data_IF_581462335110
#
_entry.id   IF_581462335110
#
_cell.length_a   1.000
_cell.length_b   1.000
_cell.length_c   1.000
_cell.angle_alpha   90.00
_cell.angle_beta   90.00
_cell.angle_gamma   90.00
#
_symmetry.space_group_name_H-M   'P 1'
#
loop_
_entity.id
_entity.type
_entity.pdbx_description
1 polymer ?
#
# COMPACT_ATOMS: atom_id res chain seq x y z
N UNK A 1 -25.29 -9.01 -13.47
CA UNK A 1 -24.50 -9.08 -12.41
C UNK A 1 -24.90 -10.60 -11.91
N UNK A 2 -23.74 -11.28 -11.75
CA UNK A 2 -23.90 -12.76 -11.12
C UNK A 2 -23.74 -12.69 -10.02
N UNK A 3 -25.10 -13.00 -8.91
CA UNK A 3 -25.37 -12.91 -8.00
C UNK A 3 -24.57 -13.92 -6.90
N UNK A 4 -23.70 -14.97 -6.96
CA UNK A 4 -23.20 -16.17 -6.75
C UNK A 4 -21.86 -16.66 -7.68
N UNK A 5 -21.08 -17.25 -7.47
CA UNK A 5 -19.65 -17.53 -8.08
C UNK A 5 -19.44 -18.47 -7.28
N UNK A 6 -18.70 -20.00 -8.45
CA UNK A 6 -17.93 -20.68 -7.73
C UNK A 6 -16.49 -20.63 -8.31
N UNK A 7 -15.60 -20.48 -8.10
CA UNK A 7 -14.40 -20.19 -8.63
C UNK A 7 -13.40 -21.99 -7.96
N UNK A 8 -13.59 -22.66 -8.90
CA UNK A 8 -13.11 -23.90 -8.33
C UNK A 8 -11.86 -24.83 -9.43
N UNK A 9 -10.86 -25.80 -9.23
CA UNK A 9 -10.07 -26.51 -9.59
C UNK A 9 -8.68 -25.27 -9.36
N UNK A 10 -8.99 -24.96 -7.85
CA UNK A 10 -8.10 -23.60 -7.82
C UNK A 10 -6.50 -24.61 -6.60
N UNK A 11 -5.82 -23.66 -6.71
CA UNK A 11 -4.68 -23.70 -5.30
C UNK A 11 -5.14 -22.63 -4.71
N UNK A 12 -5.63 -23.08 -3.53
CA UNK A 12 -6.18 -21.81 -2.56
C UNK A 12 -4.71 -21.39 -2.05
N UNK A 13 -4.82 -20.03 -1.28
CA UNK A 13 -4.29 -19.35 -0.56
C UNK A 13 -4.77 -18.56 0.43
N UNK A 14 -5.31 -18.71 1.29
CA UNK A 14 -6.56 -17.76 2.05
C UNK A 14 -5.92 -16.74 2.63
N UNK A 15 -4.73 -16.42 2.91
CA UNK A 15 -4.25 -15.34 3.36
C UNK A 15 -4.10 -15.32 5.17
N UNK A 16 -3.88 -16.51 5.54
CA UNK A 16 -4.32 -16.64 7.02
C UNK A 16 -2.91 -17.62 7.43
N UNK A 17 -2.20 -17.90 5.82
CA UNK A 17 -0.28 -18.05 6.44
C UNK A 17 -0.78 -19.63 6.98
N UNK A 18 -1.95 -20.34 6.57
CA UNK A 18 -2.07 -21.89 6.76
C UNK A 18 -1.53 -22.54 5.31
N UNK A 19 -1.15 -23.74 5.41
CA UNK A 19 -0.89 -24.50 4.04
C UNK A 19 -1.48 -24.15 2.98
N UNK A 20 -1.28 -24.00 1.95
CA UNK A 20 -2.20 -24.19 0.07
C UNK A 20 -2.81 -25.39 0.04
N UNK A 21 -3.98 -25.20 -0.05
CA UNK A 21 -5.39 -26.31 -0.55
C UNK A 21 -5.00 -26.35 -1.94
N UNK A 22 -4.56 -27.65 -2.40
CA UNK A 22 -5.18 -28.01 -3.42
C UNK A 22 -6.44 -28.70 -3.97
N UNK A 23 -6.93 -28.63 -5.32
CA UNK A 23 -8.10 -29.12 -5.89
C UNK A 23 -9.34 -28.15 -4.75
N UNK A 24 -8.97 -26.64 -4.56
CA UNK A 24 -9.71 -26.21 -3.41
C UNK A 24 -10.79 -25.24 -4.41
N UNK A 25 -11.95 -24.94 -3.84
CA UNK A 25 -12.87 -24.40 -4.45
C UNK A 25 -13.14 -23.15 -3.63
N UNK A 26 -13.26 -21.32 -4.09
CA UNK A 26 -13.72 -20.62 -3.18
C UNK A 26 -15.52 -20.20 -3.86
N UNK A 27 -16.71 -20.20 -2.94
CA UNK A 27 -17.56 -19.79 -2.76
C UNK A 27 -18.13 -18.23 -2.74
N UNK A 28 -18.15 -17.11 -3.68
CA UNK A 28 -18.71 -15.88 -3.63
C UNK A 28 -20.24 -15.82 -3.79
N UNK A 29 -20.90 -15.28 -2.63
CA UNK A 29 -22.18 -14.79 -2.99
C UNK A 29 -22.54 -13.53 -2.50
N UNK A 30 -23.23 -12.94 -2.97
CA UNK A 30 -23.84 -11.28 -3.15
C UNK A 30 -22.65 -10.52 -2.33
N UNK A 31 -21.32 -10.68 -2.86
CA UNK A 31 -20.15 -10.06 -2.77
C UNK A 31 -19.14 -10.31 -1.62
N UNK A 32 -19.62 -11.44 -1.15
CA UNK A 32 -19.02 -11.57 -0.35
C UNK A 32 -18.20 -13.50 -0.27
N UNK A 33 -17.48 -13.85 0.57
CA UNK A 33 -17.13 -15.41 0.72
C UNK A 33 -18.18 -15.93 1.24
N UNK A 34 -18.46 -16.95 0.76
CA UNK A 34 -19.89 -17.37 1.33
C UNK A 34 -18.75 -18.94 1.90
N UNK A 35 -17.66 -19.44 1.56
CA UNK A 35 -16.99 -20.53 1.59
C UNK A 35 -15.57 -20.76 0.81
N UNK A 36 -14.55 -21.34 1.61
CA UNK A 36 -13.27 -21.60 1.00
C UNK A 36 -13.29 -22.89 1.26
N UNK A 37 -12.78 -23.77 0.93
CA UNK A 37 -11.88 -25.17 0.93
C UNK A 37 -11.78 -25.69 0.33
N UNK A 38 -11.00 -27.18 0.48
CA UNK A 38 -11.45 -28.69 -0.47
C UNK A 38 -12.37 -28.63 -1.17
N UNK A 39 -12.28 -28.78 -2.48
CA UNK A 39 -13.47 -29.26 -3.44
C UNK A 39 -14.27 -30.45 -3.22
N UNK A 40 -13.74 -31.58 -2.67
CA UNK A 40 -14.86 -32.39 -2.13
C UNK A 40 -15.87 -31.83 -0.88
N UNK A 41 -15.50 -30.77 0.06
CA UNK A 41 -16.38 -30.39 0.66
C UNK A 41 -17.48 -29.22 0.50
N UNK A 42 -17.55 -28.81 -0.95
CA UNK A 42 -18.04 -27.88 -1.53
C UNK A 42 -19.59 -28.02 -0.93
N UNK A 43 -20.31 -26.82 -0.08
CA UNK A 43 -21.58 -27.19 0.58
C UNK A 43 -22.39 -26.97 -0.32
N UNK A 44 -23.40 -27.59 0.08
CA UNK A 44 -24.89 -27.58 -0.71
C UNK A 44 -25.45 -25.89 -0.97
N UNK A 45 -25.07 -25.00 -0.17
CA UNK A 45 -24.75 -23.42 -0.79
C UNK A 45 -24.29 -23.11 -2.13
N UNK A 46 -23.57 -23.88 -2.81
CA UNK A 46 -23.09 -23.39 -3.78
C UNK A 46 -24.32 -24.01 -5.00
N UNK A 47 -25.19 -24.78 -4.86
CA UNK A 47 -25.91 -24.69 -5.87
C UNK A 47 -26.99 -23.38 -6.37
N UNK A 48 -26.59 -23.76 -7.53
CA UNK A 48 -27.20 -22.62 -8.82
C UNK A 48 -26.09 -21.65 -8.88
N UNK A 49 -24.76 -21.74 -8.24
CA UNK A 49 -23.44 -20.71 -8.53
C UNK A 49 -23.23 -20.62 -9.87
N UNK A 50 -22.69 -19.82 -10.75
CA UNK A 50 -21.54 -19.98 -11.61
C UNK A 50 -20.81 -19.93 -11.64
N UNK A 51 -20.22 -21.70 -12.15
CA UNK A 51 -18.76 -21.90 -12.14
C UNK A 51 -17.61 -21.89 -12.90
N UNK A 52 -16.98 -21.47 -11.94
CA UNK A 52 -15.31 -20.99 -12.93
C UNK A 52 -14.33 -21.88 -12.79
N UNK A 53 -14.12 -22.41 -13.55
CA UNK A 53 -12.61 -23.06 -13.81
C UNK A 53 -11.01 -22.48 -13.59
N UNK A 54 -10.51 -22.41 -12.70
CA UNK A 54 -9.52 -21.89 -12.49
C UNK A 54 -8.20 -22.57 -13.10
N UNK A 55 -8.49 -23.77 -13.77
CA UNK A 55 -7.61 -24.66 -14.13
C UNK A 55 -5.64 -24.48 -13.39
N UNK A 56 -6.40 -24.85 -12.00
CA UNK A 56 -5.18 -25.08 -10.86
C UNK A 56 -4.66 -23.69 -10.67
N UNK A 57 -4.71 -22.36 -10.89
CA UNK A 57 -3.96 -21.69 -10.82
C UNK A 57 -4.33 -21.20 -9.20
N UNK A 58 -3.69 -20.34 -8.67
CA UNK A 58 -3.33 -19.70 -7.39
C UNK A 58 -4.47 -18.80 -7.25
N UNK A 59 -5.44 -18.78 -5.92
CA UNK A 59 -6.31 -18.12 -5.76
C UNK A 59 -6.46 -17.67 -4.36
N UNK A 60 -5.81 -16.13 -4.60
CA UNK A 60 -5.57 -15.80 -3.33
C UNK A 60 -6.20 -14.38 -2.77
N UNK A 61 -6.48 -13.99 -1.63
CA UNK A 61 -7.69 -12.64 -1.23
C UNK A 61 -6.67 -11.08 -2.39
N UNK A 62 -7.31 -10.28 -2.43
CA UNK A 62 -7.03 -9.17 -3.16
C UNK A 62 -5.84 -8.15 -2.12
N UNK A 63 -4.72 -8.01 -2.97
CA UNK A 63 -3.61 -7.56 -1.96
C UNK A 63 -4.07 -6.06 -1.55
N UNK A 64 -3.13 -5.67 -0.79
CA UNK A 64 -3.48 -4.36 -0.53
C UNK A 64 -1.74 -3.81 -1.13
N UNK A 65 -1.97 -1.88 -1.02
CA UNK A 65 0.03 -1.11 -0.80
C UNK A 65 -1.05 -0.38 -0.12
N UNK A 66 0.27 -0.63 0.88
CA UNK A 66 0.11 0.96 1.98
C UNK A 66 0.67 2.00 2.27
N UNK A 67 1.39 1.85 0.73
CA UNK A 67 1.53 3.22 0.42
C UNK A 67 2.26 3.32 -1.27
N UNK A 68 0.84 4.65 -1.48
CA UNK A 68 1.50 4.90 -2.80
C UNK A 68 0.79 6.30 -2.78
N UNK A 69 1.01 7.34 -4.12
CA UNK A 69 0.97 8.67 -4.70
C UNK A 69 0.25 8.40 -5.60
N UNK A 70 -0.91 8.55 -5.71
CA UNK A 70 -1.72 8.25 -7.41
C UNK A 70 -1.74 9.66 -8.17
N UNK A 71 -0.96 10.64 -7.33
CA UNK A 71 -1.00 12.19 -7.48
C UNK A 71 -0.17 12.26 -8.61
N UNK A 72 1.41 10.99 -8.54
CA UNK A 72 2.49 11.22 -8.84
C UNK A 72 2.87 10.33 -10.12
N UNK A 73 3.19 10.02 -11.43
CA UNK A 73 3.31 9.87 -12.27
C UNK A 73 4.41 8.40 -12.57
N UNK A 74 5.36 8.10 -11.36
CA UNK A 74 6.32 7.14 -11.56
C UNK A 74 7.25 7.11 -12.37
N UNK A 75 8.15 6.75 -12.91
CA UNK A 75 9.01 6.56 -14.02
C UNK A 75 8.49 7.22 -14.97
N UNK A 76 7.27 7.78 -15.47
CA UNK A 76 6.92 7.92 -17.17
C UNK A 76 6.99 9.87 -17.03
N UNK A 77 7.08 9.97 -15.52
CA UNK A 77 7.25 11.93 -15.51
C UNK A 77 8.31 12.45 -14.30
N UNK A 78 8.18 13.62 -14.69
CA UNK A 78 8.48 14.34 -13.05
C UNK A 78 7.61 14.76 -12.46
N UNK A 79 7.82 14.23 -11.15
CA UNK A 79 6.84 15.05 -9.53
C UNK A 79 6.78 16.14 -10.36
N UNK A 80 7.04 17.08 -10.26
CA UNK A 80 7.22 18.61 -10.85
C UNK A 80 5.92 18.58 -11.84
N UNK A 81 5.74 17.78 -12.85
CA UNK A 81 4.90 17.41 -13.61
C UNK A 81 3.13 18.39 -13.66
N UNK A 82 2.86 17.60 -12.00
CA UNK A 82 1.32 18.07 -11.55
C UNK A 82 1.67 20.03 -11.49
N UNK A 83 2.71 20.63 -11.55
CA UNK A 83 2.72 21.83 -11.60
C UNK A 83 2.75 22.29 -13.23
N UNK A 84 2.93 21.93 -13.85
CA UNK A 84 2.83 21.88 -15.41
C UNK A 84 1.39 21.54 -16.19
N UNK A 85 0.61 20.59 -15.65
CA UNK A 85 -0.81 20.81 -16.39
C UNK A 85 -1.74 20.95 -15.49
N UNK A 86 -2.74 20.95 -16.41
CA UNK A 86 -4.25 21.47 -15.72
C UNK A 86 -4.86 20.47 -14.48
N UNK A 87 -5.73 20.97 -13.57
CA UNK A 87 -6.26 19.83 -12.74
C UNK A 87 -7.38 18.66 -13.78
N UNK A 88 -7.89 19.42 -14.30
CA UNK A 88 -8.43 18.56 -15.00
C UNK A 88 -7.75 17.88 -15.75
N UNK A 89 -6.72 18.05 -16.30
CA UNK A 89 -5.89 17.40 -17.38
C UNK A 89 -5.29 15.65 -16.06
N UNK A 90 -4.33 16.23 -15.02
CA UNK A 90 -4.04 15.15 -13.69
C UNK A 90 -5.54 14.51 -13.18
N UNK A 91 -6.60 14.72 -13.57
CA UNK A 91 -7.55 13.63 -12.83
C UNK A 91 -7.81 12.66 -14.22
N UNK A 92 -7.77 13.08 -15.44
CA UNK A 92 -7.87 12.23 -16.33
C UNK A 92 -6.52 11.07 -16.35
N UNK A 93 -5.47 11.89 -15.99
CA UNK A 93 -4.20 10.81 -15.50
C UNK A 93 -4.50 9.85 -14.43
N UNK A 94 -4.82 10.24 -13.26
CA UNK A 94 -4.78 9.42 -12.07
C UNK A 94 -6.50 8.81 -12.55
N UNK A 95 -6.70 8.34 -13.01
CA UNK A 95 -8.01 7.83 -13.51
C UNK A 95 -7.26 6.21 -14.20
N UNK A 96 -6.04 6.32 -14.86
CA UNK A 96 -5.16 5.51 -15.85
C UNK A 96 -4.74 4.59 -14.65
N UNK A 97 -3.52 5.68 -13.69
CA UNK A 97 -3.59 4.85 -12.14
C UNK A 97 -4.17 3.74 -11.51
N UNK A 98 -4.72 4.37 -11.08
CA UNK A 98 -6.17 3.82 -10.19
C UNK A 98 -6.83 2.70 -11.02
N UNK A 99 -6.42 2.78 -12.20
CA UNK A 99 -7.22 1.84 -13.00
C UNK A 99 -6.32 0.01 -13.16
N UNK A 100 -4.95 0.60 -13.41
CA UNK A 100 -4.07 -0.40 -13.67
C UNK A 100 -3.81 -0.73 -12.63
N UNK A 101 -4.05 -0.31 -11.33
CA UNK A 101 -3.73 -0.48 -9.64
C UNK A 101 -4.12 -1.78 -9.54
N UNK A 102 -5.53 -1.34 -9.57
CA UNK A 102 -6.79 -2.38 -9.60
C UNK A 102 -6.64 -3.53 -10.53
N UNK A 103 -6.51 -3.74 -11.67
CA UNK A 103 -6.15 -4.75 -12.85
C UNK A 103 -4.89 -5.60 -12.32
N UNK A 104 -4.06 -4.96 -11.85
CA UNK A 104 -3.01 -5.68 -11.58
C UNK A 104 -2.78 -6.14 -9.92
N UNK A 105 -3.93 -6.40 -9.34
CA UNK A 105 -4.50 -7.38 -7.86
C UNK A 105 -4.80 -6.55 -6.97
N UNK A 106 -4.19 -5.16 -6.96
CA UNK A 106 -4.28 -4.23 -5.50
C UNK A 106 -5.65 -4.15 -5.61
N UNK A 107 -6.23 -4.45 -4.83
CA UNK A 107 -7.69 -4.25 -4.45
C UNK A 107 -8.13 -2.93 -3.26
N UNK A 108 -7.45 -3.03 -2.69
CA UNK A 108 -6.90 -2.05 -1.62
C UNK A 108 -5.65 -0.90 -1.42
N UNK A 109 -6.16 0.09 -1.55
CA UNK A 109 -4.62 1.06 -1.60
C UNK A 109 -4.95 1.96 -0.52
N UNK A 110 -3.59 2.35 0.18
CA UNK A 110 -3.25 3.77 1.18
C UNK A 110 -2.05 5.07 0.56
N UNK A 111 -3.39 5.81 0.05
CA UNK A 111 -2.47 7.09 -0.54
C UNK A 111 -2.54 7.87 0.59
N UNK A 112 -1.04 8.08 0.68
CA UNK A 112 0.13 9.19 1.64
C UNK A 112 0.22 10.37 1.10
N UNK A 113 -0.30 10.98 0.13
CA UNK A 113 -0.50 11.95 -0.14
C UNK A 113 -0.82 13.00 -1.74
N UNK A 114 -1.58 13.45 -1.52
CA UNK A 114 -1.92 14.42 -3.39
C UNK A 114 -3.51 13.74 -3.76
N UNK A 115 -3.92 12.72 -3.21
CA UNK A 115 -5.58 12.69 -4.09
C UNK A 115 -6.29 13.28 -2.39
N UNK A 116 -7.05 13.56 -2.90
CA UNK A 116 -8.78 13.74 -2.12
C UNK A 116 -9.77 13.31 -1.68
N UNK A 117 -10.63 13.11 -0.73
CA UNK A 117 -11.69 12.10 -0.42
C UNK A 117 -12.85 12.14 -1.52
N UNK A 118 -12.86 12.98 -2.84
CA UNK A 118 -13.45 12.99 -3.68
C UNK A 118 -12.98 12.05 -4.69
N UNK A 119 -11.98 11.49 -4.82
CA UNK A 119 -11.50 10.58 -5.47
C UNK A 119 -11.66 9.64 -4.40
N UNK A 120 -11.66 9.07 -3.20
CA UNK A 120 -12.04 7.97 -2.47
C UNK A 120 -13.77 8.00 -2.78
N UNK A 121 -14.10 8.75 -2.91
CA UNK A 121 -15.71 8.59 -2.95
C UNK A 121 -15.88 8.35 -4.42
N UNK A 122 -15.61 8.78 -5.59
CA UNK A 122 -15.75 8.50 -6.91
C UNK A 122 -15.87 6.99 -7.27
N UNK A 123 -14.24 6.62 -6.17
CA UNK A 123 -14.22 4.77 -6.32
C UNK A 123 -15.07 3.96 -5.91
N UNK A 124 -15.48 4.92 -4.30
CA UNK A 124 -16.44 3.90 -3.28
C UNK A 124 -18.04 3.86 -4.25
N UNK A 125 -18.26 5.03 -4.94
CA UNK A 125 -19.63 4.89 -6.15
C UNK A 125 -19.49 4.04 -7.44
N UNK A 126 -18.73 3.80 -7.65
CA UNK A 126 -18.10 3.45 -9.16
C UNK A 126 -18.16 3.85 -10.06
N UNK A 127 -18.13 5.55 -9.92
CA UNK A 127 -18.01 6.59 -10.85
C UNK A 127 -16.66 6.30 -11.79
N UNK A 128 -15.59 5.64 -10.82
CA UNK A 128 -14.36 5.65 -11.78
C UNK A 128 -14.02 4.25 -11.13
N UNK A 129 -13.27 3.54 -11.80
CA UNK A 129 -12.37 2.03 -11.45
C UNK A 129 -11.26 2.54 -10.78
N UNK A 130 -11.24 1.49 -9.38
CA UNK A 130 -9.84 2.06 -8.68
C UNK A 130 -9.69 0.99 -7.47
N UNK A 131 -8.68 0.96 -7.06
CA UNK A 131 -8.45 -0.35 -5.73
C UNK A 131 -9.35 1.33 -4.77
N UNK A 132 -9.92 0.39 -3.50
CA UNK A 132 -10.64 0.57 -2.23
C UNK A 132 -9.51 1.63 -1.75
N UNK A 133 -9.85 2.90 -1.38
CA UNK A 133 -8.71 3.58 -0.77
C UNK A 133 -8.88 4.30 0.40
N UNK A 134 -7.72 4.56 1.19
CA UNK A 134 -7.85 5.42 2.46
C UNK A 134 -6.32 6.59 2.03
N UNK A 135 -6.89 7.37 2.23
CA UNK A 135 -6.22 8.82 2.11
C UNK A 135 -6.37 9.83 3.02
N UNK A 136 -4.60 10.39 2.83
CA UNK A 136 -4.31 10.95 3.81
C UNK A 136 -4.56 12.54 3.42
N UNK A 137 -4.67 12.51 2.18
CA UNK A 137 -5.10 14.06 1.88
C UNK A 137 -3.84 14.86 1.32
N UNK A 138 -3.11 14.97 2.78
CA UNK A 138 -1.89 16.03 2.27
C UNK A 138 -0.53 15.13 3.86
N UNK A 139 0.73 15.37 3.32
CA UNK A 139 1.84 14.90 4.18
C UNK A 139 2.14 15.89 4.82
N UNK A 140 1.99 16.16 6.06
CA UNK A 140 2.94 17.21 7.13
C UNK A 140 4.14 16.96 6.95
N UNK A 141 4.87 18.04 7.27
CA UNK A 141 6.14 18.19 7.32
C UNK A 141 6.58 19.63 7.40
N UNK A 142 7.47 20.12 8.51
CA UNK A 142 8.23 21.71 8.97
C UNK A 142 8.82 22.31 7.81
N UNK A 143 8.58 23.54 7.88
CA UNK A 143 9.22 24.19 7.03
C UNK A 143 10.97 23.81 6.63
N UNK A 144 10.94 23.99 5.20
CA UNK A 144 12.52 22.83 4.71
C UNK A 144 12.42 21.33 4.98
N UNK A 145 11.37 20.93 5.26
CA UNK A 145 11.21 19.15 5.37
C UNK A 145 10.67 18.85 4.13
N UNK A 146 10.50 17.79 3.66
CA UNK A 146 10.69 16.37 3.08
C UNK A 146 9.01 17.42 1.95
N UNK A 147 7.98 17.84 2.60
CA UNK A 147 7.05 18.27 1.78
C UNK A 147 6.93 19.27 1.97
N UNK A 148 7.68 19.83 1.94
CA UNK A 148 8.01 21.56 1.41
C UNK A 148 8.38 21.83 0.05
N UNK A 149 7.53 21.71 -0.30
CA UNK A 149 7.67 21.53 -2.25
C UNK A 149 8.12 23.06 -2.58
N UNK A 150 9.03 24.00 -2.02
CA UNK A 150 9.26 25.19 -2.41
C UNK A 150 10.70 25.12 -3.25
N UNK A 151 10.40 25.28 -4.89
CA UNK A 151 11.74 25.70 -5.51
C UNK A 151 12.23 26.67 -5.22
N UNK A 152 13.84 26.55 -5.60
CA UNK A 152 14.93 27.76 -5.75
C UNK A 152 14.32 29.10 -6.16
N UNK A 153 13.15 28.43 -7.55
CA UNK A 153 12.97 29.94 -7.86
C UNK A 153 11.96 30.68 -7.04
N UNK A 154 11.62 30.61 -6.28
CA UNK A 154 10.75 31.00 -5.15
C UNK A 154 8.93 30.59 -5.63
N UNK A 155 8.70 29.78 -6.59
CA UNK A 155 7.90 28.99 -6.71
C UNK A 155 6.93 28.21 -5.22
N UNK A 156 6.39 28.52 -4.97
CA UNK A 156 5.94 27.31 -3.47
C UNK A 156 4.62 26.57 -4.04
N UNK A 157 5.01 24.86 -4.64
CA UNK A 157 4.16 24.47 -5.09
C UNK A 157 3.50 22.96 -4.10
N UNK A 158 3.94 23.55 -2.83
CA UNK A 158 3.73 22.75 -1.65
C UNK A 158 1.92 22.36 -1.16
N UNK A 159 1.35 23.32 -1.27
CA UNK A 159 -0.13 22.38 -1.47
C UNK A 159 -0.58 21.73 -2.59
N UNK A 160 -0.27 22.13 -3.98
CA UNK A 160 -0.80 21.12 -5.13
C UNK A 160 -0.21 20.26 -5.37
N UNK A 161 1.38 19.56 -4.49
CA UNK A 161 1.78 18.68 -4.36
C UNK A 161 1.47 17.84 -3.20
N UNK A 162 0.51 18.17 -2.13
CA UNK A 162 -0.15 17.42 -1.66
C UNK A 162 0.68 17.80 -0.03
N UNK A 163 1.67 18.37 0.41
CA UNK A 163 2.17 19.07 1.43
C UNK A 163 1.58 19.87 1.97
N UNK A 164 1.71 20.07 3.72
CA UNK A 164 1.65 20.93 4.71
C UNK A 164 2.18 20.89 5.13
N UNK A 165 3.00 22.68 5.35
CA UNK A 165 4.19 22.97 6.45
C UNK A 165 3.32 23.03 7.91
N UNK A 166 3.63 22.68 9.00
CA UNK A 166 3.51 22.29 10.22
C UNK A 166 4.96 23.20 11.01
N UNK A 167 4.97 23.87 11.45
CA UNK A 167 6.30 24.65 12.44
C UNK A 167 6.52 24.81 14.07
N UNK A 168 5.22 24.33 14.58
CA UNK A 168 4.76 23.97 16.10
C UNK A 168 3.77 23.20 16.43
N UNK A 169 3.37 22.82 17.68
CA UNK A 169 2.72 21.79 18.45
C UNK A 169 1.19 22.50 17.93
N UNK A 170 1.00 23.98 18.16
CA UNK A 170 -0.32 23.91 17.46
C UNK A 170 -0.53 24.02 15.98
N UNK A 171 0.06 24.49 15.29
CA UNK A 171 0.33 24.36 14.20
C UNK A 171 -0.21 22.62 13.49
N UNK A 172 0.77 22.15 14.30
CA UNK A 172 0.06 20.39 13.95
C UNK A 172 -1.33 19.93 14.36
N UNK A 173 -1.78 20.29 15.70
CA UNK A 173 -3.30 20.11 16.38
C UNK A 173 -4.17 20.61 15.14
N UNK A 174 -4.02 22.11 14.75
CA UNK A 174 -4.89 22.81 14.15
C UNK A 174 -5.10 21.68 12.71
N UNK A 175 -4.03 22.01 11.89
CA UNK A 175 -3.50 20.95 10.69
C UNK A 175 -4.03 19.49 10.37
N UNK A 176 -4.39 19.00 11.81
CA UNK A 176 -4.59 17.35 11.96
C UNK A 176 -5.68 17.31 12.13
N UNK A 177 -6.85 18.38 12.75
CA UNK A 177 -8.05 18.69 12.51
C UNK A 177 -8.64 19.10 11.74
N UNK A 178 -7.86 19.94 10.80
CA UNK A 178 -8.60 20.24 9.22
C UNK A 178 -8.39 19.15 8.70
N UNK A 179 -7.62 17.87 8.38
CA UNK A 179 -7.63 16.83 7.77
C UNK A 179 -8.63 16.05 8.15
N UNK A 180 -8.94 15.61 9.51
CA UNK A 180 -9.99 15.14 10.07
C UNK A 180 -11.21 15.42 9.39
N UNK A 181 -11.37 17.05 9.29
CA UNK A 181 -12.65 17.77 8.99
C UNK A 181 -12.75 17.36 7.47
N UNK A 182 -11.83 17.46 6.64
CA UNK A 182 -12.02 16.96 5.21
C UNK A 182 -12.17 15.40 4.95
N UNK A 183 -12.03 14.62 5.83
CA UNK A 183 -12.31 13.27 6.23
C UNK A 183 -11.03 11.96 5.51
N UNK A 184 -9.98 12.59 6.09
CA UNK A 184 -9.03 11.51 5.83
C UNK A 184 -9.18 10.68 6.76
N UNK A 185 -8.44 9.64 5.99
CA UNK A 185 -8.43 8.28 6.81
C UNK A 185 -7.64 7.86 7.57
N UNK A 186 -6.13 8.85 7.32
CA UNK A 186 -4.88 8.26 8.54
C UNK A 186 -4.31 10.06 8.29
N UNK A 187 -3.38 10.22 8.95
CA UNK A 187 -2.42 11.15 9.00
C UNK A 187 -1.18 10.64 8.79
N UNK A 188 -0.58 11.47 7.66
CA UNK A 188 1.05 11.52 7.03
C UNK A 188 2.04 12.42 7.78
N UNK A 189 2.94 11.76 8.19
CA UNK A 189 3.84 12.98 8.53
C UNK A 189 5.10 12.53 7.76
N UNK A 190 6.13 13.77 7.85
CA UNK A 190 7.76 13.59 7.61
C UNK A 190 8.65 13.98 8.99
N UNK A 191 9.07 13.00 9.96
CA UNK A 191 9.82 13.17 10.45
C UNK A 191 11.85 12.77 10.55
N UNK A 192 11.98 12.67 8.77
CA UNK A 192 13.25 12.87 8.31
C UNK A 192 13.18 13.24 6.90
N UNK A 193 14.42 14.24 6.41
CA UNK A 193 14.55 14.52 5.20
C UNK A 193 13.98 12.85 4.19
N UNK A 194 14.00 13.00 2.31
CA UNK A 194 14.29 12.07 1.63
C UNK A 194 15.60 11.87 0.45
N UNK A 195 15.22 10.70 -0.03
CA UNK A 195 16.08 10.21 -0.85
C UNK A 195 16.11 11.13 -1.95
N UNK A 196 14.94 11.31 -2.54
CA UNK A 196 14.49 11.57 -3.92
C UNK A 196 14.68 13.03 -4.13
N UNK A 197 14.25 14.00 -2.76
CA UNK A 197 14.50 15.53 -2.54
C UNK A 197 15.68 16.45 -2.87
N UNK A 198 15.33 17.12 -3.63
CA UNK A 198 17.03 17.80 -4.24
C UNK A 198 17.38 18.71 -3.12
N UNK A 199 16.54 18.96 -1.71
CA UNK A 199 16.47 20.19 -1.10
C UNK A 199 16.78 19.77 0.41
N UNK A 200 16.53 18.33 0.72
CA UNK A 200 17.17 17.31 2.33
C UNK A 200 17.67 16.76 2.27
N UNK A 201 17.94 16.10 3.26
CA UNK A 201 19.22 14.88 3.41
C UNK A 201 17.83 14.03 4.03
N UNK A 202 17.96 12.45 4.19
CA UNK A 202 17.47 11.27 4.61
C UNK A 202 17.78 11.62 6.19
N UNK A 203 18.84 11.57 6.56
CA UNK A 203 19.89 12.00 7.92
C UNK A 203 19.43 13.47 8.50
N UNK A 204 18.77 14.29 8.15
CA UNK A 204 18.19 15.20 8.89
C UNK A 204 16.68 15.07 9.51
N UNK A 205 16.66 15.27 10.53
CA UNK A 205 15.51 15.65 11.40
C UNK A 205 14.75 16.32 10.71
N UNK A 206 13.34 15.68 10.34
CA UNK A 206 12.18 16.17 10.11
C UNK A 206 11.03 16.56 11.49
N UNK A 207 10.08 16.28 11.72
CA UNK A 207 8.94 16.42 12.42
C UNK A 207 9.83 15.90 13.59
N UNK A 208 9.81 16.75 15.36
CA UNK A 208 10.36 16.33 16.13
C UNK A 208 9.23 15.18 16.79
N UNK A 209 9.78 14.94 18.06
CA UNK A 209 9.45 13.79 18.73
C UNK A 209 7.80 14.33 19.27
N UNK A 210 8.12 15.92 19.99
CA UNK A 210 7.03 16.23 20.05
C UNK A 210 5.70 16.73 19.28
N UNK A 211 6.17 17.23 18.36
CA UNK A 211 5.02 17.45 17.01
C UNK A 211 3.99 16.05 16.44
N UNK A 212 5.39 14.89 16.35
CA UNK A 212 4.99 13.41 16.07
C UNK A 212 4.20 13.04 17.12
N UNK A 213 4.43 13.29 18.13
CA UNK A 213 3.39 12.71 19.50
C UNK A 213 1.68 13.69 19.31
N UNK A 214 2.04 15.06 19.30
CA UNK A 214 0.75 15.69 19.06
C UNK A 214 0.02 15.17 17.94
N UNK A 215 0.83 14.89 16.67
CA UNK A 215 -0.01 14.28 15.34
C UNK A 215 -1.12 12.88 16.50
N UNK A 216 -0.04 12.20 16.99
CA UNK A 216 -0.89 10.96 17.63
C UNK A 216 -2.11 11.18 18.47
N UNK A 217 -1.58 12.22 19.16
CA UNK A 217 -2.67 13.02 20.64
C UNK A 217 -4.02 13.04 19.87
N UNK A 218 -3.94 14.04 18.93
CA UNK A 218 -5.08 14.49 18.24
C UNK A 218 -5.79 13.72 17.37
N UNK A 219 -5.10 12.33 16.58
CA UNK A 219 -5.55 11.28 15.83
C UNK A 219 -6.36 10.26 17.15
N UNK A 220 -5.63 9.84 18.30
CA UNK A 220 -6.79 9.08 19.55
C UNK A 220 -8.04 10.32 20.08
N UNK A 221 -7.83 11.26 20.22
CA UNK A 221 -9.21 12.40 20.34
C UNK A 221 -10.26 12.32 19.91
N UNK A 222 -9.75 12.15 18.46
CA UNK A 222 -10.67 12.30 17.12
C UNK A 222 -11.18 11.02 16.82
N UNK A 223 -11.48 9.42 17.36
CA UNK A 223 -11.74 8.63 16.64
C UNK A 223 -10.84 7.22 16.41
N UNK A 224 -8.74 7.51 16.83
CA UNK A 224 -8.34 6.84 16.91
C UNK A 224 -7.61 6.51 15.69
N UNK A 225 -7.44 7.39 14.53
CA UNK A 225 -7.24 7.40 13.06
C UNK A 225 -5.82 7.31 12.62
N UNK A 226 -4.98 6.48 12.37
CA UNK A 226 -3.49 6.02 11.86
C UNK A 226 -2.66 7.05 11.67
N UNK A 227 -1.65 6.72 12.09
CA UNK A 227 -0.26 7.84 11.50
C UNK A 227 0.80 7.07 11.02
N UNK A 228 1.10 7.48 10.19
CA UNK A 228 1.95 7.11 9.18
C UNK A 228 3.35 7.98 8.94
N UNK A 229 4.30 7.40 9.75
CA UNK A 229 5.49 8.35 9.13
C UNK A 229 6.35 8.00 8.58
N UNK A 230 6.83 8.77 6.97
CA UNK A 230 8.14 8.98 6.68
C UNK A 230 9.54 9.17 7.13
N UNK A 231 9.83 7.96 7.45
CA UNK A 231 11.25 8.24 8.39
C UNK A 231 12.45 7.28 7.67
N UNK A 232 13.66 7.82 7.46
CA UNK A 232 14.32 7.21 6.48
C UNK A 232 16.23 7.16 8.01
N UNK A 233 16.49 8.47 7.86
CA UNK A 233 18.09 8.21 8.75
C UNK A 233 17.28 7.90 10.27
N UNK A 234 18.44 7.68 11.16
CA UNK A 234 17.88 7.58 12.46
C UNK A 234 17.16 8.14 13.10
N UNK A 235 17.86 9.81 13.29
CA UNK A 235 16.90 10.98 14.34
C UNK A 235 15.40 11.12 13.80
N UNK A 236 15.28 11.03 12.92
CA UNK A 236 13.91 10.85 12.31
C UNK A 236 12.80 9.56 12.66
N UNK A 237 13.67 8.35 12.25
CA UNK A 237 13.16 6.60 12.60
C UNK A 237 12.76 6.67 14.30
N UNK A 238 13.67 7.53 15.19
CA UNK A 238 13.55 7.37 16.22
C UNK A 238 12.50 8.39 16.99
N UNK A 239 12.54 9.66 16.31
CA UNK A 239 11.07 10.47 16.56
C UNK A 239 9.63 10.28 16.40
N UNK A 240 9.85 9.29 15.05
CA UNK A 240 8.29 8.51 14.87
C UNK A 240 7.90 7.31 15.49
N UNK A 241 9.31 6.83 15.98
CA UNK A 241 8.80 5.47 17.49
C UNK A 241 8.20 5.68 18.38
N UNK A 242 9.38 7.00 18.87
CA UNK A 242 9.09 7.41 20.19
C UNK A 242 7.61 8.14 20.21
N UNK A 243 7.32 8.98 19.18
CA UNK A 243 6.04 9.40 19.29
C UNK A 243 4.76 8.79 19.25
N UNK A 244 4.80 7.34 18.97
CA UNK A 244 3.98 6.76 18.82
C UNK A 244 3.22 6.49 17.82
N UNK A 245 3.85 6.25 16.13
CA UNK A 245 2.99 6.18 15.12
C UNK A 245 2.67 4.71 14.89
N UNK A 246 1.59 4.59 13.81
CA UNK A 246 1.11 3.48 13.28
C UNK A 246 1.84 2.40 12.92
N UNK A 247 2.39 3.15 11.79
CA UNK A 247 3.61 2.86 10.54
C UNK A 247 4.73 3.58 10.52
N UNK A 248 5.84 3.04 10.20
CA UNK A 248 6.69 3.38 9.67
C UNK A 248 6.76 2.84 8.15
N UNK A 249 7.21 4.20 7.51
CA UNK A 249 7.47 3.54 6.23
C UNK A 249 8.80 4.49 5.37
N UNK A 250 9.48 3.22 4.89
CA UNK A 250 10.88 2.71 4.54
C UNK A 250 11.84 2.27 5.95
N UNK A 251 11.75 3.40 6.59
CA UNK A 251 12.14 2.50 7.97
C UNK A 251 13.89 2.36 8.01
N UNK A 252 14.46 2.88 7.18
CA UNK A 252 15.96 2.56 6.97
C UNK A 252 16.76 2.37 8.10
N UNK A 253 16.99 3.22 9.03
CA UNK A 253 18.55 3.33 9.65
C UNK A 253 17.48 2.65 11.31
N UNK A 254 16.99 1.68 11.56
CA UNK A 254 16.31 1.36 12.69
C UNK A 254 17.74 0.13 13.15
N UNK A 255 17.83 0.67 14.34
CA UNK A 255 18.43 -0.20 15.31
C UNK A 255 17.81 -0.84 16.20
N UNK A 256 18.58 -2.33 16.76
CA UNK A 256 17.78 -2.90 17.62
C UNK A 256 16.67 -2.76 18.86
N UNK A 257 16.97 -1.35 19.33
CA UNK A 257 16.26 -0.65 20.28
C UNK A 257 14.91 -0.25 19.66
N UNK A 258 14.65 0.24 18.67
CA UNK A 258 13.38 1.29 18.29
C UNK A 258 12.75 -0.32 17.59
N UNK A 259 13.28 -1.86 16.82
CA UNK A 259 12.96 -2.63 16.57
C UNK A 259 12.37 -3.31 17.54
N UNK A 260 12.81 -3.22 18.70
CA UNK A 260 12.43 -4.07 19.81
C UNK A 260 11.26 -2.62 20.46
N UNK A 261 10.89 -1.85 20.33
CA UNK A 261 9.71 -0.58 20.64
C UNK A 261 8.71 -0.93 19.49
N UNK A 262 9.21 -1.07 18.31
CA UNK A 262 8.32 -1.07 17.42
C UNK A 262 7.46 -2.34 17.39
N UNK A 263 7.96 -3.92 17.93
CA UNK A 263 7.17 -4.70 18.20
C UNK A 263 6.46 -4.77 19.52
N UNK A 264 6.93 -4.25 20.88
CA UNK A 264 5.95 -3.32 21.99
C UNK A 264 5.01 -2.79 21.52
N UNK A 265 5.41 -1.80 20.62
CA UNK A 265 4.10 -0.83 20.43
C UNK A 265 2.81 -1.16 19.44
N UNK A 266 3.14 -2.73 18.77
CA UNK A 266 2.52 -3.16 17.82
C UNK A 266 2.41 -2.38 16.13
N UNK A 267 3.98 -1.41 15.84
CA UNK A 267 4.43 -0.63 15.19
C UNK A 267 4.47 -1.93 13.80
N UNK A 268 4.14 -1.07 12.75
CA UNK A 268 4.22 -1.60 11.00
C UNK A 268 5.49 -0.91 10.64
N UNK A 269 6.44 -2.04 9.44
CA UNK A 269 7.08 -1.71 9.07
C UNK A 269 6.86 -1.74 7.37
N UNK A 270 6.51 -0.33 6.95
CA UNK A 270 6.18 -0.79 4.91
C UNK A 270 7.29 -0.18 4.28
N UNK A 271 8.17 -1.28 3.92
CA UNK A 271 9.54 -0.83 3.71
C UNK A 271 9.69 -0.03 2.07
N UNK A 272 8.77 -0.52 1.23
CA UNK A 272 8.77 0.27 0.17
C UNK A 272 10.23 0.27 -0.90
N UNK A 273 10.70 -1.30 -0.47
CA UNK A 273 11.92 -1.75 -1.43
C UNK A 273 11.83 -1.82 -2.85
N UNK A 274 10.45 -1.70 -3.85
CA UNK A 274 10.58 -1.64 -5.16
C UNK A 274 11.17 0.00 -5.75
N UNK A 275 10.60 1.22 -4.79
CA UNK A 275 11.25 2.36 -4.79
C UNK A 275 12.98 2.29 -5.10
N UNK A 276 13.55 1.47 -4.18
CA UNK A 276 15.06 1.10 -4.10
C UNK A 276 15.32 0.42 -5.52
N UNK A 277 14.70 -0.32 -5.80
CA UNK A 277 15.33 -0.94 -7.45
C UNK A 277 15.11 -0.06 -8.53
N UNK A 278 14.91 1.39 -8.60
CA UNK A 278 14.78 1.90 -9.54
C UNK A 278 15.88 3.46 -9.62
N UNK A 279 16.67 3.80 -10.16
CA UNK A 279 17.41 4.75 -10.50
C UNK A 279 16.95 5.63 -9.92
N UNK A 280 16.48 7.05 -9.62
CA UNK A 280 16.32 8.29 -9.24
C UNK A 280 17.04 9.36 -10.45
N UNK A 281 16.76 9.36 -11.40
CA UNK A 281 17.33 10.33 -12.49
C UNK A 281 17.40 11.75 -12.38
N UNK A 282 16.97 12.06 -11.11
CA UNK A 282 16.66 13.63 -10.93
C UNK A 282 18.24 14.44 -10.46
N UNK A 283 19.86 13.72 -10.37
CA UNK A 283 20.51 14.28 -10.13
C UNK A 283 21.54 13.32 -10.09
N UNK A 284 22.63 13.96 -10.40
CA UNK A 284 23.77 13.06 -10.00
C UNK A 284 24.47 12.77 -8.18
N UNK A 285 23.72 14.07 -7.29
CA UNK A 285 24.21 13.96 -5.98
C UNK A 285 22.49 13.16 -5.64
N UNK A 286 21.20 13.15 -6.15
CA UNK A 286 20.54 12.32 -5.71
C UNK A 286 21.00 10.77 -6.05
N UNK A 287 21.51 10.49 -7.35
CA UNK A 287 21.91 9.01 -7.24
C UNK A 287 22.76 8.89 -6.61
N UNK A 288 23.60 9.30 -6.03
CA UNK A 288 24.89 9.26 -4.78
C UNK A 288 23.95 8.90 -3.23
N UNK A 289 23.02 9.59 -3.19
CA UNK A 289 22.11 9.12 -1.80
C UNK A 289 21.40 8.04 -2.02
N UNK A 290 20.48 7.62 -3.17
CA UNK A 290 20.12 7.02 -3.63
C UNK A 290 21.02 5.38 -3.14
N UNK A 291 21.88 5.09 -3.94
CA UNK A 291 22.64 4.07 -4.05
C UNK A 291 23.06 3.75 -2.15
N UNK A 292 23.65 4.99 -1.70
CA UNK A 292 23.99 4.50 -0.25
C UNK A 292 22.32 3.86 0.56
N UNK A 293 21.21 4.66 0.45
CA UNK A 293 20.23 4.46 1.46
C UNK A 293 19.84 2.81 0.97
N UNK A 294 19.84 2.36 -0.21
CA UNK A 294 19.19 1.16 -0.66
C UNK A 294 19.73 0.09 -0.26
N UNK A 295 21.37 0.51 -0.28
CA UNK A 295 21.50 -0.96 0.64
C UNK A 295 21.46 -1.13 2.17
N UNK A 296 21.62 0.43 2.84
CA UNK A 296 20.88 -0.11 4.48
C UNK A 296 19.92 -0.25 3.69
N UNK A 297 18.50 -0.04 3.47
CA UNK A 297 16.99 -0.96 3.58
C UNK A 297 17.06 -1.80 2.90
N UNK A 298 17.49 -2.55 2.01
CA UNK A 298 18.13 -3.90 1.73
C UNK A 298 17.90 -4.49 3.58
N UNK A 299 19.60 -4.00 4.21
CA UNK A 299 19.65 -5.12 5.30
C UNK A 299 18.69 -4.84 6.13
N UNK A 300 18.06 -3.49 6.45
CA UNK A 300 17.09 -3.07 7.37
C UNK A 300 16.11 -4.00 7.96
N UNK A 301 15.19 -4.12 6.08
CA UNK A 301 14.19 -5.03 6.39
C UNK A 301 13.87 -6.36 6.78
N UNK A 302 15.50 -7.11 6.65
CA UNK A 302 15.42 -8.42 6.94
C UNK A 302 16.21 -8.44 8.72
N UNK A 303 16.39 -7.83 9.16
CA UNK A 303 17.03 -7.13 10.49
C UNK A 303 15.40 -6.58 11.47
N UNK A 304 14.75 -6.43 10.85
CA UNK A 304 13.24 -6.11 11.31
C UNK A 304 12.56 -7.08 11.32
N UNK A 305 12.08 -7.64 10.15
CA UNK A 305 11.59 -9.00 10.08
C UNK A 305 12.31 -10.38 11.11
N UNK A 306 13.55 -10.34 11.31
CA UNK A 306 13.82 -10.88 12.12
C UNK A 306 13.51 -10.79 13.31
N UNK A 307 13.53 -9.85 13.82
CA UNK A 307 13.22 -9.20 15.40
C UNK A 307 12.14 -8.98 15.12
N UNK A 308 10.99 -9.36 14.88
CA UNK A 308 9.39 -9.65 15.06
C UNK A 308 8.58 -8.42 14.63
N UNK A 309 8.92 -7.05 13.77
CA UNK A 309 8.58 -6.14 13.40
C UNK A 309 7.52 -6.64 12.65
N UNK A 310 6.17 -6.24 12.76
CA UNK A 310 4.94 -6.93 11.54
C UNK A 310 5.31 -5.76 9.95
N UNK A 311 5.67 -6.57 8.76
CA UNK A 311 6.04 -5.90 7.94
C UNK A 311 4.76 -5.89 6.70
N UNK A 312 4.35 -4.88 6.19
CA UNK A 312 3.12 -4.97 5.54
C UNK A 312 3.63 -4.19 4.10
N UNK A 313 2.86 -4.58 3.14
CA UNK A 313 3.47 -4.25 1.99
C UNK A 313 2.93 -2.85 1.58
N UNK A 314 3.98 -2.26 0.72
CA UNK A 314 3.81 -0.99 0.61
C UNK A 314 5.21 -0.51 -0.75
N UNK A 315 5.03 0.10 -1.58
CA UNK A 315 5.78 0.29 -3.15
C UNK A 315 6.34 1.49 -3.22
N UNK A 316 5.31 2.81 -2.56
CA UNK A 316 5.69 4.34 -2.73
C UNK A 316 5.60 4.22 -4.94
N UNK A 317 4.52 3.57 -4.71
CA UNK A 317 4.17 4.12 -6.58
C UNK A 317 3.86 5.06 -6.67
N UNK A 318 4.28 6.22 -7.69
CA UNK A 318 3.89 7.37 -7.99
C UNK A 318 5.55 8.14 -8.22
N UNK A 319 6.32 7.82 -7.78
CA UNK A 319 7.74 9.08 -7.44
C UNK A 319 8.89 7.61 -8.12
N UNK A 320 9.31 6.53 -7.94
CA UNK A 320 9.62 5.95 -8.69
C UNK A 320 9.32 4.05 -9.39
N UNK A 321 8.88 3.58 -8.82
CA UNK A 321 7.47 2.28 -9.17
C UNK A 321 6.48 3.15 -9.94
N UNK A 322 6.26 2.62 -11.25
CA UNK A 322 4.86 3.09 -11.86
C UNK A 322 3.83 1.93 -10.85
N UNK A 323 2.67 2.76 -11.44
CA UNK A 323 1.49 2.29 -10.75
C UNK A 323 1.36 1.00 -11.74
N UNK A 324 0.77 -0.40 -11.45
CA UNK A 324 0.15 -1.29 -11.54
C UNK A 324 1.78 -2.60 -11.37
N UNK A 325 2.70 -1.72 -11.05
CA UNK A 325 3.52 -3.36 -10.75
C UNK A 325 3.76 -3.17 -9.41
N UNK A 326 2.87 -2.86 -8.88
CA UNK A 326 3.10 -2.82 -7.24
C UNK A 326 3.09 -4.20 -6.48
N UNK A 327 2.96 -5.61 -7.03
CA UNK A 327 3.08 -6.61 -6.23
C UNK A 327 4.34 -7.09 -6.30
N UNK A 328 5.32 -6.31 -7.13
CA UNK A 328 6.71 -6.88 -7.45
C UNK A 328 7.42 -6.59 -5.85
N UNK A 329 6.79 -6.25 -5.34
CA UNK A 329 7.27 -6.32 -3.89
C UNK A 329 7.27 -7.09 -3.37
N UNK A 330 6.66 -8.21 -3.33
CA UNK A 330 6.53 -9.43 -2.83
C UNK A 330 7.64 -10.16 -3.00
N UNK A 331 8.32 -10.31 -4.21
CA UNK A 331 9.66 -10.92 -4.61
C UNK A 331 10.93 -10.43 -3.92
N UNK A 332 10.90 -9.11 -3.27
CA UNK A 332 11.33 -8.26 -2.72
C UNK A 332 11.60 -8.40 -1.36
N UNK A 333 10.19 -8.59 -0.77
CA UNK A 333 10.05 -9.09 0.83
C UNK A 333 11.05 -10.41 0.82
N UNK A 334 10.70 -11.10 -0.05
CA UNK A 334 11.14 -12.56 -0.19
C UNK A 334 12.98 -12.52 -0.21
N UNK A 335 12.98 -11.36 -1.16
CA UNK A 335 15.11 -11.61 -1.45
C UNK A 335 15.82 -10.58 -0.33
N UNK A 336 14.94 -9.63 0.42
CA UNK A 336 15.42 -8.77 1.76
C UNK A 336 15.34 -8.83 2.54
N UNK A 337 14.00 -9.01 2.80
CA UNK A 337 13.39 -9.10 3.96
C UNK A 337 13.83 -10.92 4.61
N UNK A 338 13.84 -11.45 3.78
CA UNK A 338 13.69 -13.02 4.85
C UNK A 338 12.39 -13.67 4.52
N UNK A 339 11.62 -13.39 4.20
CA UNK A 339 10.02 -14.24 4.41
C UNK A 339 10.07 -15.04 3.61
N UNK A 340 9.46 -15.99 3.78
CA UNK A 340 8.88 -17.17 3.09
C UNK A 340 7.91 -16.51 2.00
N UNK A 341 8.12 -17.34 0.80
CA UNK A 341 6.83 -16.40 -0.30
C UNK A 341 5.22 -16.71 0.95
N UNK A 342 4.83 -17.35 1.49
CA UNK A 342 3.68 -17.33 1.98
C UNK A 342 3.56 -16.24 3.46
N UNK A 343 4.76 -15.73 3.85
CA UNK A 343 4.74 -14.63 4.94
C UNK A 343 4.78 -13.21 3.75
N UNK A 344 5.38 -12.99 2.56
CA UNK A 344 5.15 -12.16 1.87
C UNK A 344 3.87 -12.06 1.34
N UNK A 345 3.12 -12.92 0.97
CA UNK A 345 1.70 -13.20 0.50
C UNK A 345 0.69 -12.39 1.97
N UNK A 346 1.13 -13.06 3.02
CA UNK A 346 0.24 -12.13 4.19
C UNK A 346 0.44 -11.01 4.61
N UNK A 347 1.89 -10.73 4.29
CA UNK A 347 2.37 -9.22 4.24
C UNK A 347 1.41 -8.69 3.79
N UNK A 348 1.63 -8.60 2.60
CA UNK A 348 0.23 -8.12 1.41
C UNK A 348 -1.07 -8.08 1.60
N UNK A 349 -1.50 -9.20 2.32
CA UNK A 349 -3.27 -9.42 2.78
C UNK A 349 -3.23 -8.95 4.10
N UNK A 350 -3.22 -9.95 4.85
CA UNK A 350 -3.63 -9.65 6.26
C UNK A 350 -3.26 -9.04 6.89
N UNK A 351 -1.58 -8.78 6.65
CA UNK A 351 -1.07 -8.00 7.52
C UNK A 351 -1.31 -6.21 7.28
N UNK A 352 -1.68 -6.10 5.63
CA UNK A 352 -1.80 -5.25 5.58
C UNK A 352 -2.80 -4.62 5.61
N UNK A 353 -4.17 -5.37 5.88
CA UNK A 353 -5.86 -5.26 6.13
C UNK A 353 -5.77 -5.00 7.77
N UNK A 354 -4.63 -5.73 8.61
CA UNK A 354 -4.39 -5.11 9.79
C UNK A 354 -3.95 -3.80 10.22
N UNK A 355 -3.32 -3.09 9.38
CA UNK A 355 -2.38 -2.06 9.72
C UNK A 355 -3.54 -0.91 9.04
N UNK A 356 -4.60 -1.16 8.07
CA UNK A 356 -5.04 -0.30 7.50
C UNK A 356 -6.86 -0.85 8.25
N UNK A 357 -6.91 -1.10 9.43
CA UNK A 357 -7.61 -1.56 9.90
C UNK A 357 -8.95 -1.78 9.80
N UNK A 358 -9.18 -2.89 8.26
CA UNK A 358 -9.48 -3.77 7.47
C UNK A 358 -9.87 -5.10 7.31
N UNK A 359 -9.14 -5.70 8.27
CA UNK A 359 -9.00 -7.43 9.15
C UNK A 359 -10.16 -8.18 9.21
N UNK A 360 -11.33 -7.38 9.75
CA UNK A 360 -12.12 -7.90 10.07
C UNK A 360 -13.51 -8.48 8.74
N UNK A 361 -13.06 -7.35 7.28
CA UNK A 361 -13.79 -7.07 6.19
C UNK A 361 -12.87 -7.96 4.87
N UNK A 362 -11.40 -7.87 5.26
CA UNK A 362 -10.51 -8.22 3.65
C UNK A 362 -8.91 -8.93 4.63
N UNK A 363 -8.74 -9.35 3.67
CA UNK A 363 -7.07 -9.65 3.84
C UNK A 363 -7.11 -10.94 3.76
N UNK A 364 -8.08 -11.85 3.87
CA UNK A 364 -7.93 -13.58 3.77
C UNK A 364 -9.47 -14.23 3.05
N UNK A 365 -9.33 -15.16 2.49
CA UNK A 365 -10.84 -15.72 2.12
C UNK A 365 -11.59 -16.55 3.36
N UNK A 366 -11.84 -16.03 4.17
CA UNK A 366 -12.73 -16.32 5.24
C UNK A 366 -14.21 -16.17 4.80
N UNK A 367 -15.32 -16.97 5.47
CA UNK A 367 -16.34 -16.52 5.20
C UNK A 367 -16.73 -15.59 5.98
N UNK A 368 -17.65 -14.64 5.25
CA UNK A 368 -18.34 -13.94 5.20
C UNK A 368 -17.55 -12.25 5.42
N UNK A 369 -16.15 -12.40 4.65
CA UNK A 369 -15.57 -11.09 4.07
C UNK A 369 -15.66 -11.12 3.04
N UNK A 370 -15.41 -9.99 2.37
CA UNK A 370 -16.00 -9.00 1.16
C UNK A 370 -14.79 -10.23 0.06
N UNK A 371 -15.36 -10.21 -1.21
CA UNK A 371 -14.70 -10.73 -1.88
C UNK A 371 -13.93 -10.28 -2.89
N UNK A 372 -12.64 -9.76 -2.67
CA UNK A 372 -11.71 -9.22 -2.93
C UNK A 372 -10.52 -10.70 -3.65
N UNK A 373 -10.85 -11.22 -4.92
CA UNK A 373 -10.20 -12.35 -5.36
C UNK A 373 -9.09 -11.89 -6.36
N UNK A 374 -8.04 -12.55 -6.47
CA UNK A 374 -7.04 -12.35 -7.29
C UNK A 374 -6.80 -13.93 -7.63
N UNK A 375 -6.57 -14.35 -9.31
CA UNK A 375 -6.35 -15.68 -9.47
C UNK A 375 -4.78 -15.24 -10.54
N UNK A 376 -3.79 -15.71 -9.69
CA UNK A 376 -2.74 -15.61 -10.28
C UNK A 376 -2.16 -17.04 -10.64
N UNK A 377 -1.44 -16.83 -11.90
CA UNK A 377 -0.75 -18.18 -12.91
C UNK A 377 -0.21 -19.22 -12.06
N UNK A 378 -0.24 -20.30 -11.85
CA UNK A 378 0.43 -21.10 -11.46
C UNK A 378 0.67 -21.62 -9.84
N UNK A 379 2.07 -21.44 -9.30
CA UNK A 379 1.70 -20.93 -7.83
C UNK A 379 2.85 -20.52 -7.42
N UNK A 380 2.41 -19.00 -6.88
CA UNK A 380 2.93 -18.29 -6.50
C UNK A 380 4.26 -18.51 -5.33
N UNK A 381 3.78 -19.53 -4.40
CA UNK A 381 4.74 -20.32 -3.44
C UNK A 381 6.18 -20.75 -3.87
N UNK A 382 5.95 -21.28 -5.15
CA UNK A 382 7.43 -21.77 -6.09
C UNK A 382 8.10 -20.43 -6.50
N UNK A 383 7.31 -19.49 -6.76
CA UNK A 383 8.16 -18.16 -7.69
C UNK A 383 7.19 -17.49 -7.35
N UNK A 384 7.65 -16.30 -6.28
CA UNK A 384 7.02 -15.60 -5.60
C UNK A 384 7.13 -13.99 -6.68
N UNK A 385 8.19 -13.82 -7.16
CA UNK A 385 8.62 -12.94 -7.81
C UNK A 385 7.68 -12.47 -9.34
N UNK A 386 6.96 -13.76 -9.84
CA UNK A 386 5.81 -14.27 -10.73
C UNK A 386 4.72 -13.09 -10.45
N UNK A 387 4.24 -12.84 -9.53
CA UNK A 387 3.03 -12.15 -9.04
C UNK A 387 3.20 -10.55 -9.67
N UNK A 388 4.75 -10.62 -9.67
CA UNK A 388 4.54 -8.89 -9.68
C UNK A 388 4.82 -8.26 -10.94
N UNK A 389 4.55 -9.87 -12.11
CA UNK A 389 4.05 -9.76 -13.59
C UNK A 389 2.85 -9.05 -13.78
N UNK A 390 2.12 -8.17 -14.60
CA UNK A 390 0.72 -7.72 -14.78
C UNK A 390 0.08 -9.03 -15.41
N UNK A 391 1.16 -10.01 -16.46
CA UNK A 391 0.57 -10.94 -17.42
C UNK A 391 -0.07 -12.37 -16.13
N UNK A 392 0.69 -12.39 -15.06
CA UNK A 392 0.41 -13.35 -14.51
C UNK A 392 -0.80 -12.87 -13.70
N UNK A 393 -1.75 -12.03 -13.41
CA UNK A 393 -2.44 -11.52 -12.67
C UNK A 393 -3.83 -11.74 -13.96
N UNK A 394 -4.23 -12.97 -13.75
CA UNK A 394 -5.19 -13.62 -14.87
C UNK A 394 -6.53 -12.97 -14.52
N UNK A 395 -7.28 -12.91 -13.19
CA UNK A 395 -8.42 -12.76 -12.97
C UNK A 395 -8.31 -11.51 -11.14
N UNK A 396 -9.57 -10.33 -11.82
CA UNK A 396 -9.47 -9.65 -10.30
C UNK A 396 -10.93 -9.80 -9.77
N UNK A 397 -11.69 -9.66 -8.73
CA UNK A 397 -12.64 -9.91 -8.30
C UNK A 397 -12.40 -8.06 -7.20
N UNK A 398 -13.16 -7.15 -6.94
CA UNK A 398 -13.35 -6.42 -6.14
C UNK A 398 -14.62 -6.65 -5.84
N UNK A 399 -15.04 -7.01 -4.35
CA UNK A 399 -16.59 -7.84 -3.80
C UNK A 399 -17.63 -8.28 -4.93
N UNK A 400 -16.80 -9.18 -5.71
CA UNK A 400 -16.91 -10.66 -6.09
C UNK A 400 -17.18 -9.87 -7.61
N UNK A 401 -17.08 -8.64 -8.05
CA UNK A 401 -17.39 -7.75 -9.21
C UNK A 401 -16.08 -7.75 -10.18
N UNK A 402 -16.12 -8.26 -11.38
CA UNK A 402 -14.87 -8.73 -12.21
C UNK A 402 -14.32 -7.34 -12.36
N UNK A 403 -13.08 -7.14 -12.23
CA UNK A 403 -12.28 -6.04 -12.32
C UNK A 403 -11.15 -6.01 -13.59
N UNK A 404 -10.37 -7.03 -13.74
CA UNK A 404 -10.00 -7.99 -14.80
C UNK A 404 -10.17 -9.54 -14.91
N UNK A 405 -10.79 -9.56 -16.40
CA UNK A 405 -10.52 -11.05 -17.21
C UNK A 405 -9.91 -11.29 -17.73
N UNK A 406 -8.68 -11.97 -17.98
CA UNK A 406 -7.40 -11.58 -18.89
C UNK A 406 -7.33 -12.96 -18.66
N UNK A 407 -7.96 -14.38 -18.08
CA UNK A 407 -7.93 -15.52 -18.08
C UNK A 407 -9.35 -15.80 -18.72
N UNK A 408 -10.24 -14.63 -19.32
CA UNK A 408 -11.77 -15.39 -20.07
C UNK A 408 -12.31 -16.06 -19.55
N UNK A 409 -12.25 -16.48 -18.36
CA UNK A 409 -12.96 -16.93 -17.47
C UNK A 409 -14.55 -16.84 -17.25
N UNK A 410 -14.79 -15.72 -17.88
CA UNK A 410 -16.75 -15.22 -17.60
C UNK A 410 -16.97 -15.38 -19.55
N UNK A 411 -16.47 -15.74 -20.31
CA UNK A 411 -16.18 -15.67 -21.83
C UNK A 411 -17.25 -17.02 -21.95
N UNK A 412 -16.53 -18.29 -21.10
CA UNK A 412 -16.82 -19.27 -21.01
C UNK A 412 -17.92 -19.81 -20.92
N UNK A 413 -18.88 -19.06 -21.10
CA UNK A 413 -20.45 -19.48 -20.63
C UNK A 413 -20.88 -20.12 -22.12
N UNK A 414 -21.12 -21.53 -21.85
CA UNK A 414 -21.61 -22.12 -22.83
C UNK A 414 -22.79 -23.10 -21.55
#
# INVERSE_FOLDING_TARGET
VVSKLLLHNALLIDGTGVPPVRDAAVLIDDGRIGWAGPGDDIPPSADGATRIDVGGNAVCPGFFDCHVHFSLPGTRGSVYERALVTESYHTFQLLDRLKVTLENGVTTARDLMGIDTGVRQAVADGLIPGPRLQVAVNMLSQTAGHADFRLPSGIDATAMMGGARVDSVDDVRRRVRDLIAQGADLIKVASSGGVSSPTDQPDWLGMRTEMVAAVVEECQAYGGRPVAAHAIGYAGVKAAVEGGVTSIEHGYALDDELRRRMVDQGTYLVPTLLETMHDVEVSPAAKAKSAHWHEIAHRAVGESAAAGVKIALGTDAGLSPDHGTNLAELGLLVRFGGLTPMEAIVAGTRTSAQLCGLDRELGTLEPGKLADVVVVRGNPLDDIASVGNPDNILLVLKEGRPAKDRGGFFDQRH
#
